data_IF_951072106605
#
_entry.id   IF_951072106605
#
_cell.length_a   1.000
_cell.length_b   1.000
_cell.length_c   1.000
_cell.angle_alpha   90.00
_cell.angle_beta   90.00
_cell.angle_gamma   90.00
#
_symmetry.space_group_name_H-M   'P 1'
#
loop_
_entity.id
_entity.type
_entity.pdbx_description
1 polymer ?
#
# COMPACT_ATOMS: atom_id res chain seq x y z
N UNK A 1 -4.63 21.43 -8.17
CA UNK A 1 -3.68 21.59 -7.12
C UNK A 1 -4.63 21.97 -5.64
N UNK A 2 -5.22 20.74 -5.37
CA UNK A 2 -6.04 20.85 -4.25
C UNK A 2 -5.55 20.42 -2.90
N UNK A 3 -4.71 21.34 -2.03
CA UNK A 3 -4.53 20.70 -0.97
C UNK A 3 -5.56 20.25 -0.01
N UNK A 4 -5.35 18.93 0.59
CA UNK A 4 -5.83 18.17 1.57
C UNK A 4 -5.63 18.84 3.16
N UNK A 5 -5.86 19.39 3.77
CA UNK A 5 -5.97 19.96 5.15
C UNK A 5 -6.80 18.47 6.06
N UNK A 6 -5.94 17.80 6.75
CA UNK A 6 -6.17 17.32 7.91
C UNK A 6 -6.16 17.88 9.40
N UNK A 7 -7.23 17.79 10.11
CA UNK A 7 -7.17 18.84 11.49
C UNK A 7 -6.65 17.57 12.14
N UNK A 8 -5.53 17.98 12.86
CA UNK A 8 -5.00 16.70 14.60
C UNK A 8 -5.76 17.45 15.66
N UNK A 9 -7.07 17.02 16.59
CA UNK A 9 -6.99 17.37 17.77
C UNK A 9 -5.86 17.02 19.25
N UNK A 10 -4.92 17.30 19.53
CA UNK A 10 -4.56 17.39 20.43
C UNK A 10 -4.96 17.20 21.64
N UNK A 11 -4.91 15.79 22.87
CA UNK A 11 -5.63 16.09 24.29
C UNK A 11 -4.42 16.58 24.44
N UNK A 12 -3.84 17.49 25.97
CA UNK A 12 -2.63 17.84 26.35
C UNK A 12 -3.38 16.83 27.99
N UNK A 13 -2.79 16.21 28.82
CA UNK A 13 -2.65 15.55 30.07
C UNK A 13 -1.30 16.09 30.98
N UNK A 14 -1.47 16.60 31.54
CA UNK A 14 -0.15 16.83 32.76
C UNK A 14 -0.35 16.46 33.97
N UNK A 15 0.63 15.48 34.68
CA UNK A 15 0.74 15.59 35.91
C UNK A 15 1.79 15.15 36.08
N UNK A 16 3.01 15.63 36.73
CA UNK A 16 4.06 15.22 37.51
C UNK A 16 4.19 14.12 38.57
N UNK A 17 5.04 13.24 38.30
CA UNK A 17 5.16 12.42 39.62
C UNK A 17 6.73 11.82 39.31
N UNK A 18 7.47 12.31 40.26
CA UNK A 18 9.21 11.53 40.35
C UNK A 18 9.07 10.13 40.98
N UNK A 19 9.79 9.96 40.20
CA UNK A 19 10.50 8.26 41.29
C UNK A 19 11.16 7.99 40.15
N UNK A 20 12.57 8.24 40.67
CA UNK A 20 13.77 7.40 39.83
C UNK A 20 13.03 5.71 40.40
N UNK A 21 13.36 5.07 39.04
CA UNK A 21 13.41 3.57 39.30
C UNK A 21 14.25 3.21 37.85
N UNK A 22 14.99 2.82 37.49
CA UNK A 22 15.53 2.68 36.17
C UNK A 22 14.43 2.23 35.04
N UNK A 23 14.24 2.86 34.33
CA UNK A 23 13.23 2.70 33.41
C UNK A 23 13.50 2.03 31.95
N UNK A 24 13.68 0.70 31.39
CA UNK A 24 14.25 0.46 29.87
C UNK A 24 13.50 1.81 29.68
N UNK A 25 13.89 2.38 28.67
CA UNK A 25 13.29 3.27 27.60
C UNK A 25 12.86 2.51 26.53
N UNK A 26 11.70 1.45 26.85
CA UNK A 26 10.90 1.48 25.43
C UNK A 26 11.06 2.18 24.49
N UNK A 27 11.83 2.23 23.34
CA UNK A 27 11.23 2.50 22.43
C UNK A 27 10.13 2.60 22.20
N UNK A 28 9.56 3.85 22.24
CA UNK A 28 7.67 4.05 21.45
C UNK A 28 7.90 3.62 19.93
N UNK A 29 7.11 2.55 19.92
CA UNK A 29 6.84 1.84 18.24
C UNK A 29 6.04 2.73 18.21
N UNK A 30 5.94 3.45 16.28
CA UNK A 30 5.17 4.02 15.58
C UNK A 30 3.96 3.20 14.97
N UNK A 31 5.02 1.89 14.27
CA UNK A 31 4.19 0.95 13.47
C UNK A 31 3.51 -0.26 14.30
N UNK A 32 2.89 -1.00 13.40
CA UNK A 32 2.64 -2.33 13.93
C UNK A 32 2.91 -3.33 13.42
N UNK A 33 4.05 -4.68 14.25
CA UNK A 33 4.39 -5.98 13.16
C UNK A 33 2.81 -6.89 13.61
N UNK A 34 2.76 -7.57 13.01
CA UNK A 34 2.06 -8.86 12.89
C UNK A 34 2.48 -10.30 12.37
N UNK A 35 2.62 -11.08 12.48
CA UNK A 35 3.57 -12.61 11.98
C UNK A 35 2.00 -13.41 11.70
N UNK A 36 1.97 -14.05 10.49
CA UNK A 36 1.04 -15.31 10.29
C UNK A 36 2.21 -15.93 9.37
N UNK A 37 2.12 -17.28 10.11
CA UNK A 37 2.56 -18.37 9.44
C UNK A 37 1.82 -19.21 8.31
N UNK A 38 2.80 -19.58 7.44
CA UNK A 38 1.51 -19.76 6.10
C UNK A 38 2.34 -21.34 5.72
N UNK A 39 1.59 -21.43 4.84
CA UNK A 39 2.28 -22.81 3.80
C UNK A 39 3.66 -23.11 3.38
N UNK A 40 4.82 -23.01 3.97
CA UNK A 40 6.07 -22.77 3.30
C UNK A 40 6.74 -21.18 3.92
N UNK A 41 6.47 -20.97 4.38
CA UNK A 41 7.03 -19.26 4.50
C UNK A 41 5.76 -18.69 5.24
N UNK A 42 6.60 -17.53 6.12
CA UNK A 42 5.88 -16.66 7.37
C UNK A 42 5.85 -15.65 6.74
N UNK A 43 4.32 -15.11 6.61
CA UNK A 43 4.42 -13.51 6.24
C UNK A 43 4.31 -12.41 7.47
N UNK A 44 5.18 -11.63 7.71
CA UNK A 44 5.66 -10.23 8.51
C UNK A 44 4.57 -9.21 8.09
N UNK A 45 3.83 -8.42 8.86
CA UNK A 45 3.04 -7.23 8.58
C UNK A 45 3.47 -6.21 9.21
N UNK A 46 3.39 -5.15 8.67
CA UNK A 46 4.24 -4.12 9.54
C UNK A 46 2.89 -3.13 8.65
N UNK A 47 2.07 -2.07 9.65
CA UNK A 47 1.56 -1.12 9.04
C UNK A 47 2.01 -0.05 9.91
N UNK A 48 2.27 1.04 9.56
CA UNK A 48 3.32 2.32 9.39
C UNK A 48 2.44 3.12 10.53
N UNK A 49 1.41 2.60 10.59
CA UNK A 49 0.42 3.84 10.88
C UNK A 49 0.59 5.53 10.73
N UNK A 50 1.06 5.52 9.64
CA UNK A 50 1.93 7.44 8.85
C UNK A 50 0.47 7.95 8.34
N UNK A 51 0.66 9.03 8.00
CA UNK A 51 -0.87 9.66 7.12
C UNK A 51 -0.72 9.07 5.51
N UNK A 52 -0.13 8.26 5.16
CA UNK A 52 -0.30 7.37 4.07
C UNK A 52 -1.32 6.36 4.03
N UNK A 53 -1.09 5.86 5.76
CA UNK A 53 -1.74 4.72 5.67
C UNK A 53 -0.82 3.71 5.08
N UNK A 54 0.37 3.66 4.83
CA UNK A 54 1.92 2.49 4.47
C UNK A 54 1.61 1.83 4.71
N UNK A 55 2.29 0.30 4.35
CA UNK A 55 1.96 -0.73 4.59
C UNK A 55 3.17 -1.37 4.22
N UNK A 56 4.20 -2.18 5.01
CA UNK A 56 5.07 -3.29 4.95
C UNK A 56 5.12 -4.78 5.20
N UNK A 57 5.95 -5.66 4.15
CA UNK A 57 5.83 -6.28 4.24
C UNK A 57 6.89 -7.11 4.12
N UNK A 58 7.33 -8.59 5.41
CA UNK A 58 8.58 -9.39 4.60
C UNK A 58 8.03 -10.59 5.04
N UNK A 59 7.94 -11.50 3.69
CA UNK A 59 8.28 -13.05 3.42
C UNK A 59 9.70 -13.39 3.83
N UNK A 60 9.26 -14.09 5.28
CA UNK A 60 10.42 -15.28 5.44
C UNK A 60 10.46 -16.22 5.10
N UNK A 61 11.25 -16.78 4.22
CA UNK A 61 10.96 -17.76 3.67
C UNK A 61 12.34 -18.50 4.07
N UNK A 62 12.70 -20.02 3.38
CA UNK A 62 13.63 -20.75 3.97
C UNK A 62 14.99 -20.24 4.22
N UNK A 63 15.00 -19.57 3.03
CA UNK A 63 16.24 -19.38 2.35
C UNK A 63 17.03 -17.96 2.86
N UNK A 64 16.10 -17.12 3.23
CA UNK A 64 15.96 -15.18 3.52
C UNK A 64 14.44 -14.83 3.73
N UNK A 65 14.71 -13.46 3.70
CA UNK A 65 13.91 -12.55 3.40
C UNK A 65 13.50 -12.19 2.29
N UNK A 66 12.17 -12.04 1.81
CA UNK A 66 11.93 -10.86 0.74
C UNK A 66 11.22 -10.00 1.33
N UNK A 67 11.33 -8.82 1.29
CA UNK A 67 11.11 -7.28 1.66
C UNK A 67 10.24 -6.87 0.80
N UNK A 68 8.98 -6.23 1.15
CA UNK A 68 8.16 -5.40 -0.11
C UNK A 68 7.63 -4.05 0.74
N UNK A 69 7.30 -3.04 -0.07
CA UNK A 69 6.57 -1.84 0.09
C UNK A 69 7.37 -1.20 1.21
N UNK A 70 9.25 -1.05 1.22
CA UNK A 70 9.78 -0.38 2.35
C UNK A 70 9.13 1.22 2.43
N UNK A 71 9.60 0.99 3.91
CA UNK A 71 9.21 2.41 4.17
C UNK A 71 9.19 3.59 3.83
N UNK A 72 8.50 5.01 3.42
CA UNK A 72 9.09 6.29 2.86
C UNK A 72 9.55 7.01 4.31
N UNK A 73 8.63 7.12 5.72
CA UNK A 73 9.05 7.37 6.47
C UNK A 73 10.32 6.94 7.44
N UNK A 74 11.26 8.03 7.61
CA UNK A 74 12.44 7.90 8.48
C UNK A 74 12.44 6.95 9.68
N UNK A 75 11.01 7.71 10.70
CA UNK A 75 10.91 6.43 11.45
C UNK A 75 10.63 5.18 11.33
N UNK A 76 10.15 5.51 10.29
CA UNK A 76 9.00 3.79 10.26
C UNK A 76 10.33 2.73 9.42
N UNK A 77 10.75 3.43 8.71
CA UNK A 77 12.22 2.87 8.00
C UNK A 77 12.94 2.45 8.97
N UNK A 78 13.03 3.05 9.98
CA UNK A 78 14.31 3.19 11.11
C UNK A 78 14.03 1.24 11.95
N UNK A 79 12.34 1.77 12.15
CA UNK A 79 11.86 0.66 13.31
C UNK A 79 11.82 -0.88 12.06
N UNK A 80 11.34 -0.63 10.77
CA UNK A 80 11.06 -1.39 10.00
C UNK A 80 12.63 -2.23 9.92
N UNK A 81 13.48 -1.47 9.47
CA UNK A 81 14.98 -2.48 9.39
C UNK A 81 15.77 -3.25 10.87
N UNK A 82 15.39 -2.32 11.77
CA UNK A 82 15.65 -2.96 13.07
C UNK A 82 14.79 -4.39 13.18
N UNK A 83 13.57 -4.58 12.86
CA UNK A 83 13.26 -5.24 12.87
C UNK A 83 13.39 -6.55 11.73
N UNK A 84 13.75 -6.33 10.44
CA UNK A 84 14.29 -7.23 9.54
C UNK A 84 15.85 -7.79 10.26
N UNK A 85 16.63 -6.78 10.79
CA UNK A 85 17.54 -7.39 11.55
C UNK A 85 17.09 -8.48 12.68
N UNK A 86 16.29 -8.26 13.40
CA UNK A 86 16.14 -8.97 14.06
C UNK A 86 15.63 -10.43 13.72
N UNK A 87 15.30 -10.73 13.03
CA UNK A 87 15.04 -11.93 12.29
C UNK A 87 16.36 -12.70 12.16
N UNK A 88 17.29 -11.89 11.91
CA UNK A 88 18.94 -13.01 11.38
C UNK A 88 18.68 -13.44 10.15
N UNK A 89 18.13 -13.41 9.27
CA UNK A 89 18.29 -13.95 8.03
C UNK A 89 18.41 -12.70 7.31
N UNK A 90 19.26 -12.99 6.31
CA UNK A 90 20.09 -12.48 4.79
C UNK A 90 18.46 -11.96 3.98
N UNK A 91 18.30 -10.94 3.43
CA UNK A 91 17.46 -10.01 2.80
C UNK A 91 18.06 -10.30 1.13
N UNK A 92 16.99 -10.63 0.27
CA UNK A 92 17.85 -11.42 -0.83
C UNK A 92 16.82 -10.60 -1.85
N UNK A 93 15.75 -9.71 -1.49
CA UNK A 93 15.47 -8.39 -2.18
C UNK A 93 14.75 -7.92 -1.59
N UNK A 94 14.24 -6.57 -1.87
CA UNK A 94 13.08 -5.42 -2.02
C UNK A 94 12.20 -5.51 -2.88
N UNK A 95 11.23 -6.13 -3.33
CA UNK A 95 9.81 -5.61 -4.15
C UNK A 95 9.17 -4.69 -3.79
N UNK A 96 9.45 -4.00 -5.00
CA UNK A 96 8.58 -2.40 -4.68
C UNK A 96 7.84 -2.20 -6.00
N UNK A 97 6.74 -1.70 -6.33
CA UNK A 97 6.29 -0.90 -6.96
C UNK A 97 6.27 0.91 -7.06
N UNK A 98 6.12 1.41 -5.86
CA UNK A 98 5.57 2.62 -5.52
C UNK A 98 6.51 2.86 -4.31
N UNK A 99 6.77 2.47 -3.52
CA UNK A 99 7.32 3.05 -2.25
C UNK A 99 8.71 2.68 -2.34
N UNK A 100 9.63 3.80 -2.63
CA UNK A 100 11.13 3.55 -2.44
C UNK A 100 11.53 3.83 -1.52
N UNK A 101 11.29 3.66 -0.68
CA UNK A 101 11.93 3.67 1.19
C UNK A 101 13.23 2.82 1.58
N UNK A 102 13.29 1.70 0.56
CA UNK A 102 14.55 0.67 0.71
C UNK A 102 16.02 1.42 0.63
N UNK A 103 16.77 0.86 1.24
CA UNK A 103 18.57 1.19 1.22
C UNK A 103 18.97 0.76 0.24
N UNK A 104 20.00 1.59 -0.56
CA UNK A 104 20.62 1.35 -1.85
C UNK A 104 21.56 -0.19 -1.52
N UNK A 105 21.68 -0.23 -0.23
CA UNK A 105 22.37 -1.79 0.26
C UNK A 105 21.46 -3.09 -0.22
N UNK A 106 20.19 -3.04 -0.39
CA UNK A 106 19.19 -4.00 -0.65
C UNK A 106 18.98 -4.58 -2.34
N UNK A 107 19.27 -5.41 -2.53
CA UNK A 107 18.83 -5.53 -4.31
C UNK A 107 17.46 -5.26 -4.26
N UNK A 108 17.18 -4.43 -5.21
CA UNK A 108 16.34 -3.58 -5.71
C UNK A 108 14.97 -4.33 -7.09
N UNK A 109 13.82 -4.97 -6.68
CA UNK A 109 13.33 -5.87 -7.99
C UNK A 109 12.24 -4.70 -8.27
N UNK A 110 11.44 -4.75 -9.43
CA UNK A 110 10.02 -4.10 -9.64
C UNK A 110 9.65 -4.74 -10.61
N UNK A 111 8.23 -4.75 -11.00
CA UNK A 111 7.17 -4.98 -11.69
C UNK A 111 7.85 -4.29 -13.12
N UNK A 112 7.22 -4.94 -14.65
CA UNK A 112 7.49 -4.69 -15.61
C UNK A 112 7.07 -3.03 -15.54
N UNK A 113 7.65 -2.45 -16.11
CA UNK A 113 7.30 -0.87 -16.75
C UNK A 113 7.53 0.09 -15.47
N UNK A 114 7.86 -0.22 -14.42
CA UNK A 114 7.74 0.35 -12.89
C UNK A 114 9.11 1.44 -12.65
N UNK A 115 10.27 0.62 -13.00
CA UNK A 115 11.46 1.06 -13.34
C UNK A 115 11.26 2.58 -14.15
N UNK A 116 10.90 2.19 -15.15
CA UNK A 116 10.45 3.48 -16.85
C UNK A 116 9.64 4.45 -15.92
N UNK A 117 8.47 4.25 -14.74
CA UNK A 117 7.32 5.06 -14.83
C UNK A 117 7.72 5.86 -13.59
N UNK A 118 8.91 5.69 -12.81
CA UNK A 118 9.48 6.02 -11.30
C UNK A 118 10.62 7.29 -12.09
N UNK A 119 11.22 7.02 -13.62
CA UNK A 119 12.12 7.99 -13.62
C UNK A 119 11.17 8.90 -14.08
N UNK A 120 10.19 9.08 -14.72
CA UNK A 120 8.97 9.59 -15.70
C UNK A 120 8.42 10.91 -14.81
N UNK A 121 7.82 11.71 -14.97
CA UNK A 121 7.78 13.22 -14.55
C UNK A 121 6.48 13.00 -13.52
N UNK A 122 5.26 12.18 -13.90
CA UNK A 122 4.04 11.83 -13.00
C UNK A 122 4.48 11.45 -11.40
N UNK A 123 5.71 10.71 -11.83
CA UNK A 123 6.00 9.62 -10.33
C UNK A 123 7.14 11.41 -9.74
N UNK A 124 8.20 11.52 -10.58
CA UNK A 124 9.02 13.20 -9.99
C UNK A 124 7.82 13.88 -9.61
N UNK A 125 7.13 14.35 -10.17
CA UNK A 125 6.27 15.04 -9.25
C UNK A 125 5.17 14.90 -8.26
N UNK A 126 4.89 13.85 -8.41
CA UNK A 126 4.11 13.13 -6.84
C UNK A 126 5.24 13.27 -5.65
N UNK A 127 6.88 12.77 -6.23
CA UNK A 127 7.71 13.44 -5.15
C UNK A 127 8.13 14.06 -4.92
N UNK A 128 8.46 15.11 -5.62
CA UNK A 128 8.36 16.64 -5.39
C UNK A 128 7.45 17.59 -4.30
N UNK A 129 6.15 16.79 -4.38
CA UNK A 129 4.84 17.41 -4.12
C UNK A 129 4.76 16.77 -2.39
N UNK A 130 5.42 15.36 -2.03
CA UNK A 130 5.54 15.18 -0.81
C UNK A 130 6.83 15.69 0.18
N UNK A 131 7.96 15.53 -0.91
CA UNK A 131 8.86 16.48 -0.25
C UNK A 131 9.06 17.99 0.32
N UNK A 132 7.92 18.33 -0.53
CA UNK A 132 6.90 19.94 0.06
C UNK A 132 6.87 19.54 1.29
N UNK A 133 5.95 18.50 1.29
CA UNK A 133 4.58 18.41 2.51
C UNK A 133 5.49 17.98 3.37
N UNK A 134 6.46 17.02 3.63
CA UNK A 134 6.86 16.13 4.81
C UNK A 134 8.46 16.45 4.71
N UNK A 135 9.16 17.08 4.02
CA UNK A 135 10.49 17.89 4.21
C UNK A 135 11.64 16.69 4.25
N UNK A 136 12.16 16.75 5.83
CA UNK A 136 13.02 15.49 6.02
C UNK A 136 12.66 14.70 7.08
N UNK A 137 11.29 14.51 7.14
CA UNK A 137 10.77 13.49 7.49
C UNK A 137 11.20 12.10 6.60
N UNK A 138 10.88 12.54 5.35
CA UNK A 138 11.17 11.19 4.14
C UNK A 138 12.49 10.10 4.26
N UNK A 139 12.91 9.42 4.29
CA UNK A 139 13.82 8.86 3.52
C UNK A 139 14.65 9.34 1.92
N UNK A 140 15.86 9.13 2.27
CA UNK A 140 15.95 9.38 1.08
C UNK A 140 15.81 7.93 -0.17
N UNK A 141 15.66 8.40 -1.23
CA UNK A 141 15.07 7.33 -2.22
C UNK A 141 16.24 7.02 -2.78
N UNK A 142 16.57 5.52 -3.06
CA UNK A 142 17.79 4.43 -3.74
C UNK A 142 17.72 5.18 -4.79
N UNK A 143 19.11 5.28 -5.18
CA UNK A 143 19.78 5.67 -6.44
C UNK A 143 20.07 4.20 -7.12
N UNK A 144 20.07 3.05 -6.97
CA UNK A 144 20.56 1.83 -7.58
C UNK A 144 19.22 1.40 -8.17
N UNK A 145 19.63 0.89 -10.09
CA UNK A 145 18.74 0.54 -10.68
C UNK A 145 18.07 -0.71 -10.36
N UNK A 146 16.68 -0.63 -10.12
CA UNK A 146 16.06 -1.99 -10.25
C UNK A 146 15.94 -3.22 -11.12
N UNK A 147 16.27 -4.44 -10.90
CA UNK A 147 15.90 -5.55 -11.20
C UNK A 147 14.42 -5.80 -11.75
N UNK A 148 14.14 -5.79 -13.29
CA UNK A 148 12.60 -5.37 -13.62
C UNK A 148 12.34 -7.08 -13.95
N UNK A 149 11.32 -7.35 -13.46
CA UNK A 149 10.52 -8.92 -14.30
C UNK A 149 9.60 -8.71 -14.39
N UNK A 150 9.54 -9.28 -15.72
CA UNK A 150 8.17 -9.42 -16.74
C UNK A 150 6.58 -9.76 -16.30
N UNK A 151 5.99 -8.97 -16.57
CA UNK A 151 4.89 -9.61 -16.43
C UNK A 151 4.19 -10.99 -16.79
N UNK A 152 3.20 -12.22 -16.08
CA UNK A 152 3.51 -13.32 -17.14
C UNK A 152 4.63 -14.43 -16.31
N UNK A 153 5.55 -13.77 -15.36
CA UNK A 153 6.40 -14.39 -15.01
C UNK A 153 6.68 -15.07 -13.87
N UNK A 154 7.07 -16.33 -13.14
CA UNK A 154 7.19 -16.88 -11.80
C UNK A 154 8.68 -16.16 -11.35
N UNK A 155 9.09 -16.07 -10.47
CA UNK A 155 10.59 -15.74 -9.36
C UNK A 155 10.33 -16.52 -8.13
N UNK A 156 11.40 -16.94 -7.82
CA UNK A 156 11.57 -17.86 -6.88
C UNK A 156 12.62 -16.95 -6.32
N UNK A 157 12.08 -16.48 -4.43
CA UNK A 157 12.71 -15.79 -3.66
C UNK A 157 13.02 -16.37 -2.52
N UNK A 158 14.05 -16.34 -1.56
CA UNK A 158 14.03 -17.44 -0.40
C UNK A 158 12.92 -18.43 -0.36
N UNK A 159 13.24 -19.04 -1.64
CA UNK A 159 12.33 -20.19 -1.69
C UNK A 159 10.84 -20.27 -1.82
N UNK A 160 10.38 -18.64 -1.75
CA UNK A 160 9.25 -18.78 -1.99
C UNK A 160 9.31 -18.26 -4.07
N UNK A 161 7.73 -18.53 -4.43
CA UNK A 161 7.05 -18.61 -5.55
C UNK A 161 6.47 -16.89 -5.50
N UNK A 162 6.60 -16.50 -6.22
CA UNK A 162 6.66 -15.03 -6.40
C UNK A 162 6.10 -14.37 -8.16
N UNK A 163 4.56 -15.07 -8.45
CA UNK A 163 4.07 -15.01 -9.45
C UNK A 163 3.81 -13.19 -10.04
N UNK A 164 4.40 -12.80 -11.12
CA UNK A 164 4.33 -11.13 -11.49
C UNK A 164 3.14 -11.45 -12.73
N UNK A 165 1.93 -10.21 -12.54
CA UNK A 165 0.75 -10.83 -13.53
C UNK A 165 0.29 -9.15 -13.57
N UNK A 166 0.02 -8.12 -14.51
CA UNK A 166 -0.19 -7.06 -14.66
C UNK A 166 -1.55 -7.10 -14.06
N UNK A 167 -1.71 -5.73 -12.89
CA UNK A 167 -2.52 -5.21 -12.20
C UNK A 167 -3.49 -4.28 -12.45
N UNK A 168 -4.08 -3.27 -12.48
CA UNK A 168 -5.10 -2.60 -12.72
C UNK A 168 -4.27 -1.21 -13.50
N UNK A 169 -4.35 -1.06 -14.61
CA UNK A 169 -3.87 -0.06 -15.02
C UNK A 169 -4.97 1.21 -15.16
N UNK A 170 -4.44 2.04 -14.41
CA UNK A 170 -5.24 3.34 -14.51
C UNK A 170 -3.80 4.78 -15.28
N UNK A 171 -4.20 5.66 -14.17
CA UNK A 171 -2.99 6.68 -14.75
C UNK A 171 -1.52 6.08 -14.29
N UNK A 172 -1.55 4.94 -13.39
CA UNK A 172 -0.36 4.66 -12.75
C UNK A 172 -0.48 2.98 -12.88
N UNK A 173 0.86 2.46 -13.37
CA UNK A 173 1.17 1.21 -13.51
C UNK A 173 0.81 0.11 -12.48
N UNK A 174 0.14 -0.79 -12.62
CA UNK A 174 0.37 -1.87 -11.26
C UNK A 174 0.35 -3.01 -11.58
N UNK A 175 0.80 -3.85 -10.39
CA UNK A 175 1.49 -5.17 -10.40
C UNK A 175 0.51 -5.41 -9.95
N UNK A 176 -0.13 -7.00 -9.72
CA UNK A 176 -0.68 -8.15 -9.41
C UNK A 176 0.25 -9.26 -9.10
N UNK A 177 0.73 -9.00 -7.38
CA UNK A 177 1.90 -10.46 -7.15
C UNK A 177 1.19 -11.56 -6.19
N UNK A 178 1.29 -12.69 -6.80
CA UNK A 178 0.99 -13.94 -6.01
C UNK A 178 2.00 -14.56 -5.07
N UNK A 179 1.86 -14.39 -4.14
CA UNK A 179 3.44 -15.00 -3.09
C UNK A 179 2.84 -16.51 -2.48
N UNK A 180 3.37 -17.26 -2.91
CA UNK A 180 3.36 -18.32 -2.47
C UNK A 180 1.76 -19.68 -3.41
N UNK A 181 1.00 -18.52 -3.69
CA UNK A 181 -0.60 -18.78 -3.75
C UNK A 181 -1.42 -19.02 -2.93
N UNK A 182 -0.92 -18.11 -1.92
CA UNK A 182 -1.79 -17.65 -0.56
C UNK A 182 -1.87 -16.61 -0.19
N UNK A 183 -1.28 -15.65 -0.51
CA UNK A 183 -1.09 -14.05 -0.65
C UNK A 183 -1.17 -13.12 -1.72
N UNK A 184 -1.98 -12.67 -1.85
CA UNK A 184 -2.13 -11.57 -3.23
C UNK A 184 -1.82 -9.96 -2.86
N UNK A 185 -0.73 -9.33 -3.75
CA UNK A 185 -0.40 -8.05 -3.67
C UNK A 185 -1.11 -7.22 -4.80
N UNK A 186 -1.97 -6.38 -4.41
CA UNK A 186 -2.01 -5.33 -5.57
C UNK A 186 -1.95 -3.80 -4.51
N UNK A 187 -1.13 -3.03 -5.26
CA UNK A 187 -0.80 -1.25 -4.67
C UNK A 187 -1.65 -0.88 -3.84
N UNK A 188 -3.27 -1.14 -3.83
CA UNK A 188 -3.88 -0.80 -3.13
C UNK A 188 -4.69 -1.64 -2.54
N UNK A 189 -4.55 -2.27 -1.09
CA UNK A 189 -5.27 -2.88 -0.36
C UNK A 189 -6.75 -3.22 -0.51
N UNK A 190 -7.44 -3.81 -0.79
CA UNK A 190 -9.04 -4.24 -0.78
C UNK A 190 -9.68 -3.48 0.54
N UNK A 191 -8.80 -2.57 1.28
CA UNK A 191 -9.67 -2.14 2.37
C UNK A 191 -11.17 -1.23 2.28
N UNK A 192 -12.19 -1.46 3.69
CA UNK A 192 -12.90 -0.35 3.51
C UNK A 192 -12.96 0.93 3.70
N UNK A 193 -12.62 1.59 2.60
CA UNK A 193 -12.68 3.18 2.81
C UNK A 193 -13.37 3.68 1.25
N UNK A 194 -13.43 4.68 1.09
CA UNK A 194 -14.00 5.40 0.00
C UNK A 194 -12.41 5.71 -0.89
N UNK A 195 -12.63 5.19 -2.11
CA UNK A 195 -11.50 5.12 -2.85
C UNK A 195 -11.33 6.70 -3.24
N UNK A 196 -10.01 6.83 -3.89
CA UNK A 196 -9.42 8.04 -3.81
C UNK A 196 -9.55 8.80 -5.31
N UNK A 197 -9.45 9.97 -6.01
CA UNK A 197 -9.60 10.17 -7.44
C UNK A 197 -8.09 9.47 -8.10
N UNK A 198 -6.96 8.93 -7.58
CA UNK A 198 -5.94 8.20 -7.79
C UNK A 198 -6.37 6.90 -8.04
N UNK A 199 -7.21 6.26 -7.82
CA UNK A 199 -7.37 5.02 -7.85
C UNK A 199 -8.42 4.99 -8.76
N UNK A 200 -9.41 5.59 -8.91
CA UNK A 200 -10.28 5.68 -9.79
C UNK A 200 -11.05 7.06 -10.29
N UNK A 201 -10.27 7.69 -10.59
CA UNK A 201 -10.80 9.11 -11.18
C UNK A 201 -11.49 9.03 -12.41
N UNK A 202 -11.26 7.79 -13.06
CA UNK A 202 -12.24 7.87 -14.63
C UNK A 202 -13.40 6.63 -14.51
N UNK A 203 -13.80 6.45 -15.46
CA UNK A 203 -14.62 5.24 -15.77
C UNK A 203 -13.52 4.44 -16.31
N UNK A 204 -12.55 4.38 -17.10
CA UNK A 204 -11.97 3.02 -17.27
C UNK A 204 -10.91 3.17 -16.69
N UNK A 205 -10.33 3.52 -15.08
CA UNK A 205 -10.08 3.46 -13.85
C UNK A 205 -11.03 2.39 -13.03
N UNK A 206 -12.23 2.98 -13.25
CA UNK A 206 -12.89 1.99 -11.93
C UNK A 206 -13.25 0.88 -12.79
N UNK A 207 -13.02 0.58 -13.94
CA UNK A 207 -13.48 -0.83 -14.83
C UNK A 207 -11.84 -1.43 -14.34
N UNK A 208 -10.83 -1.07 -14.68
CA UNK A 208 -9.51 -1.40 -14.31
C UNK A 208 -9.55 -2.04 -13.12
N UNK A 209 -9.79 -1.22 -11.98
CA UNK A 209 -9.71 -1.94 -10.30
C UNK A 209 -10.53 -2.94 -10.36
N UNK A 210 -12.07 -3.11 -10.97
CA UNK A 210 -12.94 -3.85 -10.61
C UNK A 210 -12.39 -5.55 -11.65
N UNK A 211 -11.89 -5.04 -12.47
CA UNK A 211 -11.38 -6.22 -13.22
C UNK A 211 -10.22 -6.99 -11.78
N UNK A 212 -8.98 -6.00 -11.93
CA UNK A 212 -8.41 -6.31 -11.17
C UNK A 212 -8.56 -6.76 -9.54
N UNK A 213 -9.56 -6.27 -9.19
CA UNK A 213 -10.21 -7.33 -7.69
C UNK A 213 -10.78 -8.36 -7.85
N UNK A 214 -11.72 -8.36 -9.44
CA UNK A 214 -12.31 -9.85 -9.35
C UNK A 214 -10.86 -10.84 -9.94
N UNK A 215 -10.04 -10.20 -10.60
CA UNK A 215 -9.02 -11.10 -11.04
C UNK A 215 -8.01 -11.72 -9.57
N UNK A 216 -7.52 -10.93 -8.66
CA UNK A 216 -7.31 -10.94 -7.66
C UNK A 216 -7.61 -11.98 -6.49
N UNK A 217 -9.27 -12.06 -6.92
CA UNK A 217 -10.27 -13.17 -5.72
C UNK A 217 -9.82 -14.39 -6.40
N UNK A 218 -10.14 -14.00 -7.62
CA UNK A 218 -9.49 -15.42 -8.57
C UNK A 218 -8.59 -16.48 -8.05
N UNK A 219 -7.38 -15.81 -7.79
CA UNK A 219 -6.35 -16.31 -7.31
C UNK A 219 -6.14 -17.22 -6.18
N UNK A 220 -7.36 -17.32 -5.27
CA UNK A 220 -7.66 -18.20 -4.34
C UNK A 220 -6.75 -17.95 -3.29
N UNK A 221 -6.37 -17.00 -3.33
CA UNK A 221 -5.39 -16.31 -2.04
C UNK A 221 -6.48 -15.83 -0.85
N UNK A 222 -5.23 -16.63 0.19
CA UNK A 222 -6.06 -16.28 1.80
C UNK A 222 -5.99 -15.06 2.45
N UNK A 223 -5.11 -14.03 1.84
CA UNK A 223 -4.64 -12.76 2.43
C UNK A 223 -4.89 -12.39 1.12
N UNK A 224 -4.56 -11.02 1.27
CA UNK A 224 -4.52 -9.32 -0.07
C UNK A 224 -3.79 -8.40 1.14
N UNK A 225 -3.01 -7.98 0.10
CA UNK A 225 -2.04 -7.03 0.86
C UNK A 225 -1.91 -5.82 -0.03
N UNK A 226 -1.47 -4.81 -0.05
CA UNK A 226 -1.30 -3.56 -0.73
C UNK A 226 -0.32 -2.40 0.19
N UNK A 227 0.67 -2.01 -0.78
CA UNK A 227 1.29 -0.92 -0.06
C UNK A 227 0.66 -0.01 0.69
N UNK A 228 -0.40 0.17 0.69
CA UNK A 228 -1.39 0.80 1.60
C UNK A 228 -2.87 -0.22 2.03
N UNK A 229 -3.19 0.42 3.45
CA UNK A 229 -4.00 -0.10 3.92
C UNK A 229 -4.08 -2.04 4.64
N UNK A 230 -3.05 -2.26 4.42
CA UNK A 230 -2.41 -3.54 5.23
C UNK A 230 -2.90 -4.40 4.93
N UNK A 231 -3.15 -5.86 5.33
CA UNK A 231 -3.59 -7.12 4.61
C UNK A 231 -5.40 -6.87 5.63
N UNK A 232 -5.77 -7.72 4.08
CA UNK A 232 -7.49 -8.04 4.59
C UNK A 232 -7.82 -9.44 4.00
N UNK A 233 -8.59 -10.00 4.04
CA UNK A 233 -9.04 -11.65 3.97
C UNK A 233 -10.19 -11.54 3.06
N UNK A 234 -10.44 -12.40 2.12
CA UNK A 234 -11.46 -12.70 1.30
C UNK A 234 -12.65 -11.76 1.52
N UNK A 235 -13.71 -11.96 2.63
CA UNK A 235 -14.43 -10.81 2.65
C UNK A 235 -14.52 -9.37 2.15
N UNK A 236 -13.31 -8.89 2.89
CA UNK A 236 -13.26 -7.52 2.28
C UNK A 236 -13.00 -7.14 0.68
N UNK A 237 -12.21 -8.11 -0.14
CA UNK A 237 -12.11 -8.40 -1.24
C UNK A 237 -13.95 -8.15 -2.24
N UNK A 238 -14.59 -9.51 -1.61
CA UNK A 238 -15.65 -9.44 -1.90
C UNK A 238 -16.71 -7.93 -1.79
N UNK A 239 -16.51 -7.34 -0.60
CA UNK A 239 -16.60 -5.87 -0.41
C UNK A 239 -16.55 -4.93 -1.20
N UNK A 240 -15.20 -5.16 -1.54
CA UNK A 240 -14.60 -4.51 -2.59
C UNK A 240 -15.18 -3.90 -4.48
N UNK A 241 -15.42 -5.64 -4.75
CA UNK A 241 -16.50 -5.61 -5.51
C UNK A 241 -17.39 -5.10 -5.79
N UNK A 242 -18.24 -5.27 -4.72
CA UNK A 242 -19.68 -4.78 -4.81
C UNK A 242 -19.47 -3.34 -4.26
N UNK A 243 -18.60 -2.61 -3.82
CA UNK A 243 -18.72 -1.35 -3.84
C UNK A 243 -18.09 -0.27 -4.79
N UNK A 244 -17.38 -0.71 -6.18
CA UNK A 244 -16.70 -1.21 -7.43
C UNK A 244 -18.12 -1.10 -8.29
N UNK A 245 -18.65 -2.11 -8.42
CA UNK A 245 -20.15 -2.13 -9.08
C UNK A 245 -20.85 -1.38 -8.44
N UNK A 246 -21.36 -0.79 -7.26
CA UNK A 246 -22.00 0.48 -6.83
C UNK A 246 -21.77 1.83 -7.62
N UNK A 247 -20.00 2.02 -7.73
CA UNK A 247 -19.81 3.50 -7.78
C UNK A 247 -19.77 3.43 -9.38
N UNK A 248 -19.33 2.18 -10.19
CA UNK A 248 -19.91 2.16 -11.62
C UNK A 248 -21.23 2.76 -11.98
N UNK A 249 -21.95 1.91 -11.31
CA UNK A 249 -23.88 2.02 -11.71
C UNK A 249 -24.21 3.16 -11.25
N UNK A 250 -23.90 4.01 -9.83
CA UNK A 250 -24.20 5.34 -9.50
C UNK A 250 -23.79 6.60 -10.41
N UNK A 251 -22.23 6.50 -11.14
CA UNK A 251 -21.49 6.87 -11.85
C UNK A 251 -22.47 7.06 -13.37
N UNK A 252 -23.40 6.20 -13.34
CA UNK A 252 -24.21 6.26 -15.15
C UNK A 252 -25.25 7.10 -14.87
N UNK A 253 -25.86 6.47 -13.43
CA UNK A 253 -27.06 7.22 -13.23
C UNK A 253 -27.54 8.65 -12.57
N UNK A 254 -26.20 8.96 -12.21
CA UNK A 254 -26.23 10.37 -11.74
C UNK A 254 -26.24 11.70 -12.47
N UNK A 255 -26.68 12.42 -12.69
CA UNK A 255 -26.66 13.76 -13.54
C UNK A 255 -25.06 14.03 -13.40
N UNK A 256 -25.05 14.33 -12.15
CA UNK A 256 -23.60 15.35 -11.74
C UNK A 256 -22.70 14.94 -10.16
N UNK A 257 -21.89 15.17 -10.46
CA UNK A 257 -20.60 14.95 -8.93
C UNK A 257 -21.50 15.07 -7.54
N UNK A 258 -22.94 16.14 -7.51
CA UNK A 258 -23.18 16.23 -6.34
C UNK A 258 -24.03 15.00 -5.92
N UNK A 259 -25.10 15.31 -6.52
CA UNK A 259 -26.08 13.84 -7.18
C UNK A 259 -25.34 13.09 -6.84
N UNK A 260 -24.63 12.10 -7.50
CA UNK A 260 -23.10 10.84 -7.32
C UNK A 260 -22.70 10.92 -5.35
N UNK A 261 -22.50 12.07 -5.12
CA UNK A 261 -21.63 11.99 -3.57
C UNK A 261 -22.71 12.01 -2.43
N UNK A 262 -23.94 12.18 -2.93
CA UNK A 262 -24.87 12.41 -2.13
C UNK A 262 -25.69 10.89 -2.83
N UNK A 263 -25.56 9.95 -3.29
CA UNK A 263 -26.10 8.54 -3.60
C UNK A 263 -25.09 8.00 -3.01
N UNK A 264 -24.00 7.77 -3.13
CA UNK A 264 -22.59 7.10 -2.66
C UNK A 264 -22.57 6.97 -0.83
N UNK A 265 -22.41 8.59 -0.86
CA UNK A 265 -22.56 8.39 1.12
C UNK A 265 -24.47 8.25 1.50
N UNK A 266 -25.27 8.37 1.18
CA UNK A 266 -26.47 7.46 1.06
C UNK A 266 -26.37 5.95 1.03
N UNK A 267 -25.03 5.17 0.54
CA UNK A 267 -25.39 3.63 0.15
C UNK A 267 -24.17 3.19 1.07
N UNK A 268 -23.42 3.92 1.09
CA UNK A 268 -22.13 3.72 2.53
C UNK A 268 -21.93 5.09 3.95
N UNK A 269 -22.96 4.56 4.29
CA UNK A 269 -23.25 5.76 5.25
C UNK A 269 -22.37 6.11 6.26
N UNK A 270 -21.43 4.71 6.86
CA UNK A 270 -20.48 5.02 7.72
C UNK A 270 -19.19 4.22 7.37
N UNK A 271 -18.87 4.46 5.99
CA UNK A 271 -17.29 4.05 5.14
C UNK A 271 -16.66 5.11 5.17
N UNK A 272 -15.56 5.35 6.12
CA UNK A 272 -14.60 6.28 6.34
C UNK A 272 -14.05 6.52 4.66
N UNK A 273 -13.34 7.87 4.58
CA UNK A 273 -12.67 8.32 3.12
C UNK A 273 -13.74 9.45 2.51
N UNK A 274 -13.22 11.01 2.29
CA UNK A 274 -14.03 11.30 1.66
C UNK A 274 -14.11 11.53 0.16
N UNK A 275 -15.26 11.59 -0.19
CA UNK A 275 -16.21 10.94 -1.47
C UNK A 275 -15.89 12.58 -2.71
N UNK A 276 -16.11 13.84 -1.76
CA UNK A 276 -16.04 14.83 -2.95
C UNK A 276 -14.93 14.59 -3.93
N UNK A 277 -13.59 14.24 -3.89
CA UNK A 277 -12.66 14.90 -4.81
C UNK A 277 -13.02 13.34 -5.77
N UNK A 278 -13.30 12.36 -5.22
CA UNK A 278 -13.56 11.31 -6.48
C UNK A 278 -15.09 11.73 -6.89
N UNK A 279 -16.24 12.17 -6.78
CA UNK A 279 -17.17 13.01 -7.29
C UNK A 279 -16.72 13.44 -8.29
N UNK A 280 -15.43 14.84 -7.82
CA UNK A 280 -15.33 15.51 -8.68
C UNK A 280 -14.70 15.30 -9.71
N UNK A 281 -13.63 14.14 -9.81
CA UNK A 281 -12.58 13.79 -10.60
C UNK A 281 -13.92 12.85 -11.89
N UNK A 282 -14.46 12.41 -11.21
CA UNK A 282 -15.55 11.36 -12.57
C UNK A 282 -16.36 12.04 -13.52
N UNK A 283 -16.70 13.58 -12.86
CA UNK A 283 -17.86 14.29 -13.49
C UNK A 283 -16.46 15.70 -14.64
N UNK A 284 -15.23 15.67 -14.20
CA UNK A 284 -15.11 16.64 -15.56
C UNK A 284 -14.93 16.24 -16.42
#
# INVERSE_FOLDING_TARGET
MAAVAIFATGCKNNSNNQNDTAMSTQKETVGQFQAYELDGFKLHVYNSNDVMFDASYIIEGRDGLVVMEYPLFKVNASEFGEYIKSLGKPVVTDITDYHLGGSDTLPLTMPEGMPSFIEGPIYGGMMKGFAEQFGETMVDLPTQKAAEVPFGSTQQYAGVDFKFDRGASSDFPGAMILIGGQVCYTHWAPYQMHMSPLQMGSAEAIDAELETTKASLATGARYFIGGHGGMVEKNAVEARIAYLEKVKRLRAECKDAAAFADALAKAYPNMPGDIAPLAEALYK
#
